data_IF_490950614485
#
_entry.id   IF_490950614485
#
_cell.length_a   1.000
_cell.length_b   1.000
_cell.length_c   1.000
_cell.angle_alpha   90.00
_cell.angle_beta   90.00
_cell.angle_gamma   90.00
#
_symmetry.space_group_name_H-M   'P 1'
#
loop_
_entity.id
_entity.type
_entity.pdbx_description
1 polymer ?
#
# COMPACT_ATOMS: atom_id res chain seq x y z
N UNK A 1 8.23 -24.37 -5.36
CA UNK A 1 7.44 -24.08 -6.44
C UNK A 1 8.21 -23.84 -7.57
N UNK A 2 7.84 -24.16 -8.71
CA UNK A 2 8.66 -24.07 -10.20
C UNK A 2 7.84 -22.36 -10.41
N UNK A 3 8.66 -21.29 -10.78
CA UNK A 3 8.40 -19.74 -11.29
C UNK A 3 7.45 -19.64 -12.67
N UNK A 4 6.77 -18.66 -12.18
CA UNK A 4 5.84 -18.85 -13.34
C UNK A 4 6.76 -17.98 -14.57
N UNK A 5 6.31 -17.81 -15.92
CA UNK A 5 6.99 -17.36 -16.94
C UNK A 5 6.20 -16.37 -17.90
N UNK A 6 6.05 -15.35 -17.82
CA UNK A 6 5.23 -14.50 -18.34
C UNK A 6 6.11 -14.14 -20.15
N UNK A 7 5.46 -14.21 -21.42
CA UNK A 7 5.99 -13.63 -22.21
C UNK A 7 5.31 -12.07 -22.30
N UNK A 8 6.18 -10.83 -22.59
CA UNK A 8 5.05 -9.40 -22.81
C UNK A 8 6.28 -9.43 -24.47
N UNK A 9 5.11 -8.71 -24.64
CA UNK A 9 4.79 -8.16 -26.09
C UNK A 9 5.22 -6.43 -25.92
N UNK A 10 5.53 -5.84 -26.94
CA UNK A 10 5.05 -4.22 -26.82
C UNK A 10 5.07 -3.83 -28.52
N UNK A 11 4.48 -3.13 -28.80
CA UNK A 11 4.36 -2.84 -30.09
C UNK A 11 4.09 -1.32 -30.42
N UNK A 12 4.79 -0.60 -31.02
CA UNK A 12 4.80 0.82 -31.31
C UNK A 12 4.57 1.08 -32.83
N UNK A 13 3.05 1.90 -32.86
CA UNK A 13 2.50 1.84 -33.97
C UNK A 13 2.54 3.39 -34.30
N UNK A 14 3.03 3.55 -35.62
CA UNK A 14 3.30 4.98 -36.09
C UNK A 14 2.29 5.51 -36.82
N UNK A 15 1.67 6.79 -37.18
CA UNK A 15 0.36 7.02 -37.36
C UNK A 15 0.70 8.49 -37.54
N UNK A 16 1.49 8.77 -39.49
CA UNK A 16 1.68 9.50 -39.66
C UNK A 16 2.71 10.81 -38.93
N UNK A 17 3.33 12.12 -39.39
CA UNK A 17 4.02 12.80 -38.68
C UNK A 17 3.68 13.14 -37.27
N UNK A 18 4.99 12.43 -36.17
CA UNK A 18 4.85 12.78 -35.20
C UNK A 18 4.00 11.96 -33.83
N UNK A 19 2.90 11.08 -34.73
CA UNK A 19 1.89 10.49 -33.44
C UNK A 19 2.38 8.94 -33.28
N UNK A 20 2.60 8.27 -32.37
CA UNK A 20 2.65 6.80 -31.95
C UNK A 20 1.89 6.39 -31.28
N UNK A 21 1.63 5.33 -31.39
CA UNK A 21 0.69 4.24 -30.57
C UNK A 21 1.43 3.28 -30.15
N UNK A 22 0.74 2.92 -28.64
CA UNK A 22 1.75 1.87 -28.14
C UNK A 22 0.24 0.59 -27.63
N UNK A 23 0.47 -0.60 -28.22
CA UNK A 23 0.29 -2.15 -27.34
C UNK A 23 0.91 -2.52 -26.89
N UNK A 24 0.77 -3.14 -25.44
CA UNK A 24 1.44 -4.09 -24.97
C UNK A 24 0.21 -5.15 -24.38
N UNK A 25 1.34 -6.71 -25.07
CA UNK A 25 0.08 -7.75 -24.78
C UNK A 25 1.01 -8.87 -23.44
N UNK A 26 0.48 -9.34 -23.01
CA UNK A 26 1.18 -10.46 -22.03
C UNK A 26 0.48 -11.55 -21.77
N UNK A 27 1.19 -12.65 -22.25
CA UNK A 27 0.71 -14.35 -21.97
C UNK A 27 1.36 -15.16 -21.33
N UNK A 28 0.56 -15.99 -20.22
CA UNK A 28 1.29 -16.97 -19.62
C UNK A 28 2.09 -17.84 -19.97
N UNK A 29 3.85 -18.01 -20.42
CA UNK A 29 4.00 -19.37 -20.84
C UNK A 29 4.04 -20.18 -20.42
N UNK A 30 4.26 -19.80 -19.08
CA UNK A 30 4.23 -21.13 -17.87
C UNK A 30 3.46 -21.06 -16.75
N UNK A 31 2.76 -21.19 -16.09
CA UNK A 31 1.80 -21.18 -14.79
C UNK A 31 2.72 -21.28 -13.82
N UNK A 32 3.51 -22.39 -13.93
CA UNK A 32 4.03 -22.40 -12.39
C UNK A 32 3.29 -22.58 -11.20
N UNK A 33 3.80 -21.04 -10.20
CA UNK A 33 3.16 -21.34 -8.80
C UNK A 33 1.77 -20.91 -9.09
N UNK A 34 0.84 -20.21 -10.13
CA UNK A 34 0.27 -19.51 -10.57
C UNK A 34 -1.24 -20.09 -10.47
N UNK A 35 -0.64 -21.86 -10.72
CA UNK A 35 -1.66 -22.80 -10.98
C UNK A 35 -2.61 -22.98 -9.33
N UNK A 36 -1.46 -22.82 -7.98
CA UNK A 36 -2.00 -22.81 -6.83
C UNK A 36 -2.32 -21.97 -6.29
N UNK A 37 -2.11 -20.94 -6.85
CA UNK A 37 -2.18 -19.60 -5.70
C UNK A 37 -1.66 -17.91 -6.73
N UNK A 38 -2.74 -17.55 -6.30
CA UNK A 38 -3.00 -15.81 -7.09
C UNK A 38 -3.55 -15.12 -5.96
N UNK A 39 -2.49 -14.09 -6.20
CA UNK A 39 -2.54 -13.50 -5.05
C UNK A 39 -3.72 -12.22 -5.71
N UNK A 40 -4.28 -11.99 -4.47
CA UNK A 40 -5.54 -10.95 -4.71
C UNK A 40 -5.43 -9.63 -4.54
N UNK A 41 -5.69 -8.61 -5.67
CA UNK A 41 -5.00 -7.27 -5.81
C UNK A 41 -6.71 -6.86 -4.78
N UNK A 42 -6.04 -5.53 -4.26
CA UNK A 42 -7.25 -5.16 -3.03
C UNK A 42 -8.13 -4.55 -3.73
N UNK A 43 -8.11 -3.92 -4.97
CA UNK A 43 -8.34 -2.74 -6.05
C UNK A 43 -9.17 -4.01 -7.15
N UNK A 44 -10.18 -4.10 -7.46
CA UNK A 44 -10.77 -4.95 -8.25
C UNK A 44 -10.57 -4.68 -9.89
N UNK A 45 -10.64 -3.20 -9.80
CA UNK A 45 -9.77 -2.30 -11.55
C UNK A 45 -8.51 -2.83 -11.37
N UNK A 46 -7.68 -3.21 -10.85
CA UNK A 46 -6.16 -3.76 -10.95
C UNK A 46 -6.54 -5.03 -10.76
N UNK A 47 -7.04 -5.49 -10.22
CA UNK A 47 -6.96 -7.36 -10.47
C UNK A 47 -7.48 -7.98 -12.09
N UNK A 48 -8.36 -6.94 -12.43
CA UNK A 48 -8.89 -7.23 -13.99
C UNK A 48 -7.72 -6.81 -14.94
N UNK A 49 -6.64 -6.12 -15.10
CA UNK A 49 -5.66 -5.72 -15.64
C UNK A 49 -5.22 -6.88 -15.38
N UNK A 50 -4.57 -7.39 -14.10
CA UNK A 50 -3.53 -8.41 -14.36
C UNK A 50 -4.08 -9.51 -14.94
N UNK A 51 -5.03 -10.18 -14.77
CA UNK A 51 -5.57 -11.38 -15.02
C UNK A 51 -6.14 -11.46 -16.42
N UNK A 52 -6.54 -10.90 -16.97
CA UNK A 52 -6.64 -10.52 -18.73
C UNK A 52 -5.62 -10.60 -19.36
N UNK A 53 -5.17 -11.58 -19.91
CA UNK A 53 -4.23 -11.91 -20.51
C UNK A 53 -4.63 -10.78 -22.28
N UNK A 54 -3.95 -10.09 -22.37
CA UNK A 54 -3.77 -9.33 -23.88
C UNK A 54 -2.99 -9.79 -24.75
N UNK A 55 -3.79 -10.83 -25.73
CA UNK A 55 -3.19 -11.44 -26.67
C UNK A 55 -3.10 -10.51 -27.42
N UNK A 56 -1.76 -10.13 -27.98
CA UNK A 56 -1.38 -9.68 -29.58
C UNK A 56 -1.69 -10.27 -30.13
N UNK A 57 -2.31 -9.84 -31.77
CA UNK A 57 -2.07 -10.52 -33.27
C UNK A 57 -0.39 -10.80 -32.90
N UNK A 58 0.17 -11.47 -34.07
CA UNK A 58 1.34 -11.67 -34.46
C UNK A 58 1.80 -10.73 -35.71
N UNK A 59 2.68 -9.78 -35.50
CA UNK A 59 2.89 -8.69 -35.78
C UNK A 59 4.54 -8.84 -36.55
N UNK A 60 4.41 -8.20 -37.47
CA UNK A 60 5.96 -8.07 -38.36
C UNK A 60 6.08 -6.79 -38.49
N UNK A 61 8.07 -5.99 -38.08
CA UNK A 61 8.11 -4.64 -38.40
C UNK A 61 7.99 -4.53 -40.27
N UNK A 62 7.34 -3.10 -40.55
CA UNK A 62 6.48 -2.49 -41.44
C UNK A 62 5.18 -3.35 -41.78
N UNK A 63 4.15 -4.38 -40.92
CA UNK A 63 3.25 -4.51 -41.17
C UNK A 63 2.24 -3.33 -41.18
N UNK A 64 0.99 -3.21 -42.38
CA UNK A 64 0.32 -2.10 -42.26
C UNK A 64 -1.25 -2.37 -41.81
N UNK A 65 -0.96 -1.48 -40.62
CA UNK A 65 -2.74 -2.11 -39.81
C UNK A 65 -3.82 -0.94 -39.98
N UNK A 66 -4.48 -1.27 -40.11
CA UNK A 66 -6.04 -0.91 -40.72
C UNK A 66 -6.65 -0.11 -39.50
N UNK A 67 -6.45 0.96 -39.28
CA UNK A 67 -6.93 2.12 -38.65
C UNK A 67 -8.86 1.56 -38.59
N UNK A 68 -9.22 1.23 -37.57
CA UNK A 68 -10.77 0.97 -37.30
C UNK A 68 -11.82 2.00 -36.78
N UNK A 69 -11.44 2.74 -35.38
CA UNK A 69 -11.92 3.34 -35.16
C UNK A 69 -10.78 4.45 -33.93
N UNK A 70 -11.25 5.77 -33.97
CA UNK A 70 -10.61 6.55 -32.50
C UNK A 70 -11.42 7.04 -31.91
N UNK A 71 -11.13 6.15 -30.50
CA UNK A 71 -11.75 6.33 -29.16
C UNK A 71 -11.10 7.58 -28.02
N UNK A 72 -11.25 8.88 -28.28
CA UNK A 72 -10.58 9.82 -27.78
C UNK A 72 -10.96 9.79 -26.11
N UNK A 73 -10.35 9.09 -24.87
CA UNK A 73 -10.56 9.15 -23.80
C UNK A 73 -9.74 9.89 -23.18
N UNK A 74 -10.97 10.98 -22.13
CA UNK A 74 -10.40 12.23 -21.42
C UNK A 74 -10.00 11.13 -20.11
N UNK A 75 -8.71 11.20 -19.16
CA UNK A 75 -8.58 10.93 -18.37
C UNK A 75 -8.07 12.25 -17.03
N UNK A 76 -9.03 11.97 -15.89
CA UNK A 76 -8.64 12.95 -14.70
C UNK A 76 -7.86 12.59 -13.89
N UNK A 77 -7.02 13.01 -13.36
CA UNK A 77 -5.90 12.57 -11.83
C UNK A 77 -6.78 12.34 -10.59
N UNK A 78 -7.02 11.06 -10.32
CA UNK A 78 -7.62 10.44 -8.74
C UNK A 78 -7.03 10.64 -7.71
N UNK A 79 -6.94 11.16 -6.93
CA UNK A 79 -6.73 11.08 -5.27
C UNK A 79 -5.91 9.70 -4.96
N UNK A 80 -4.88 10.02 -4.25
CA UNK A 80 -4.58 8.77 -3.43
C UNK A 80 -5.74 7.65 -2.94
N UNK A 81 -5.73 6.47 -3.53
CA UNK A 81 -6.67 5.98 -2.96
C UNK A 81 -6.47 5.80 -0.81
N UNK A 82 -7.86 5.36 -0.46
CA UNK A 82 -7.52 5.31 0.61
C UNK A 82 -6.88 3.53 1.24
N UNK A 83 -6.93 3.90 2.36
CA UNK A 83 -5.83 2.28 2.79
C UNK A 83 -7.08 1.47 2.95
N UNK A 84 -6.77 0.07 2.60
CA UNK A 84 -7.65 -1.03 2.99
C UNK A 84 -6.95 -1.62 4.22
N UNK A 85 -7.79 -2.76 4.87
CA UNK A 85 -6.86 -3.07 6.16
C UNK A 85 -5.09 -3.77 5.80
N UNK A 86 -5.51 -4.91 4.63
CA UNK A 86 -3.81 -5.10 3.79
C UNK A 86 -3.01 -3.85 3.91
N UNK A 87 -3.61 -2.40 3.16
CA UNK A 87 -2.83 -1.90 2.48
C UNK A 87 -2.10 -0.97 4.30
N UNK A 88 -2.67 -0.87 5.10
CA UNK A 88 -2.45 -0.23 6.19
C UNK A 88 -1.45 -0.77 7.15
N UNK A 89 -1.71 -2.26 7.16
CA UNK A 89 -0.99 -3.03 7.79
C UNK A 89 0.45 -3.16 7.18
N UNK A 90 0.63 -2.94 5.75
CA UNK A 90 1.83 -2.90 5.03
C UNK A 90 2.29 -2.05 4.97
N UNK A 91 1.12 -0.70 5.64
CA UNK A 91 2.58 0.84 5.58
C UNK A 91 3.06 0.53 7.30
N UNK A 92 2.42 -0.31 8.34
CA UNK A 92 2.07 -0.22 9.36
C UNK A 92 3.83 -1.05 9.47
N UNK A 93 4.19 -2.47 8.78
CA UNK A 93 5.23 -2.82 8.74
C UNK A 93 6.61 -2.38 8.27
N UNK A 94 6.27 -1.46 6.72
CA UNK A 94 7.06 -0.56 6.20
C UNK A 94 7.94 0.75 7.19
N UNK A 95 6.71 1.01 8.20
CA UNK A 95 7.10 1.66 8.64
C UNK A 95 7.94 1.48 10.45
N UNK A 96 7.96 0.22 10.59
CA UNK A 96 8.02 -0.61 11.84
C UNK A 96 7.53 -0.68 13.00
N UNK A 97 6.13 0.24 12.67
CA UNK A 97 4.95 0.33 13.84
C UNK A 97 4.11 -1.07 14.05
N UNK A 98 4.47 -1.23 15.11
CA UNK A 98 3.24 -3.03 15.86
C UNK A 98 4.22 -4.04 15.06
N UNK A 99 3.32 -5.17 15.45
CA UNK A 99 3.99 -6.45 15.21
C UNK A 99 2.91 -6.92 14.30
N UNK A 100 3.20 -8.63 14.31
CA UNK A 100 1.91 -9.52 14.05
C UNK A 100 0.82 -9.79 15.04
N UNK A 101 1.24 -9.25 16.48
CA UNK A 101 0.14 -9.72 17.57
C UNK A 101 -0.48 -8.08 17.81
N UNK A 102 0.09 -7.35 16.92
CA UNK A 102 -1.03 -5.83 17.40
C UNK A 102 -1.44 -5.84 16.07
N UNK A 103 -1.16 -5.84 15.11
CA UNK A 103 -1.66 -5.36 14.17
C UNK A 103 -3.45 -5.18 13.97
N UNK A 104 -3.79 -6.50 14.18
CA UNK A 104 -5.41 -6.79 14.53
C UNK A 104 -5.99 -5.96 15.46
N UNK A 105 -5.19 -6.05 16.89
CA UNK A 105 -5.79 -4.21 17.35
C UNK A 105 -5.68 -3.04 17.62
N UNK A 106 -4.61 -3.04 16.69
CA UNK A 106 -4.60 -1.54 16.29
C UNK A 106 -5.41 -1.10 15.32
N UNK A 107 -6.07 -1.89 14.23
CA UNK A 107 -7.05 -1.71 13.37
C UNK A 107 -8.23 -2.05 14.46
N UNK A 108 -8.65 -2.76 15.10
CA UNK A 108 -9.86 -2.85 15.90
C UNK A 108 -10.28 -1.69 17.02
N UNK A 109 -8.61 -1.12 17.64
CA UNK A 109 -9.48 -0.05 18.51
C UNK A 109 -9.29 0.88 17.65
N UNK A 110 -9.10 1.55 16.32
CA UNK A 110 -9.02 2.66 16.06
C UNK A 110 -10.25 2.87 15.55
N UNK A 111 -11.21 1.60 15.25
CA UNK A 111 -12.55 1.85 15.09
C UNK A 111 -13.72 1.94 15.80
N UNK A 112 -13.53 0.41 16.67
CA UNK A 112 -14.08 0.56 18.41
C UNK A 112 -14.24 2.12 19.19
N UNK A 113 -13.13 2.57 18.66
CA UNK A 113 -12.52 4.56 19.08
C UNK A 113 -13.45 5.47 18.18
N UNK A 114 -14.32 4.71 17.40
CA UNK A 114 -14.72 5.67 16.52
C UNK A 114 -13.85 7.27 15.62
N UNK A 115 -12.58 6.76 16.35
CA UNK A 115 -11.50 7.72 15.11
C UNK A 115 -11.56 7.51 13.70
N UNK A 116 -11.71 5.86 12.84
CA UNK A 116 -11.72 6.19 11.55
C UNK A 116 -13.31 5.17 11.32
N UNK A 117 -14.29 4.90 10.50
CA UNK A 117 -14.78 4.48 9.58
C UNK A 117 -14.72 3.47 8.71
N UNK A 118 -14.58 2.10 8.58
CA UNK A 118 -14.17 1.30 7.32
C UNK A 118 -15.87 1.44 6.51
N UNK A 119 -15.71 1.74 5.49
CA UNK A 119 -16.66 2.14 4.99
C UNK A 119 -16.17 1.43 2.74
N UNK A 120 -16.94 1.04 2.22
CA UNK A 120 -16.49 0.29 0.86
C UNK A 120 -15.22 -0.54 1.28
N UNK A 121 -14.72 -0.94 1.96
CA UNK A 121 -13.67 -1.71 2.59
C UNK A 121 -12.30 -0.86 2.45
N UNK A 122 -12.74 0.10 2.94
CA UNK A 122 -11.62 1.56 3.03
C UNK A 122 -11.75 2.08 4.05
N UNK A 123 -10.69 2.70 5.19
CA UNK A 123 -10.75 3.54 6.00
C UNK A 123 -10.92 4.87 5.92
N UNK A 124 -11.73 6.04 6.26
CA UNK A 124 -12.08 7.00 6.45
C UNK A 124 -11.79 7.44 7.81
N UNK A 125 -11.14 8.30 7.82
CA UNK A 125 -10.76 9.84 9.49
C UNK A 125 -12.06 10.10 9.85
N UNK A 126 -13.14 9.67 10.74
CA UNK A 126 -14.20 10.66 11.39
C UNK A 126 -13.40 12.21 12.24
N UNK A 127 -14.38 13.15 12.14
CA UNK A 127 -13.71 14.43 12.21
C UNK A 127 -13.33 14.09 13.87
N UNK A 128 -13.51 13.01 14.70
CA UNK A 128 -13.14 12.96 15.97
C UNK A 128 -11.79 12.83 15.90
N UNK A 129 -11.51 12.02 14.82
CA UNK A 129 -10.40 11.32 14.53
C UNK A 129 -9.26 12.35 14.30
N UNK A 130 -9.90 13.11 13.28
CA UNK A 130 -9.24 14.04 12.87
C UNK A 130 -8.42 15.52 13.69
N UNK A 131 -9.53 15.70 14.46
CA UNK A 131 -9.25 16.18 15.97
C UNK A 131 -8.32 15.92 16.55
N UNK A 132 -8.29 15.00 17.29
CA UNK A 132 -7.22 14.32 17.79
C UNK A 132 -5.93 14.00 17.57
N UNK A 133 -6.31 13.48 16.24
CA UNK A 133 -4.70 13.73 15.26
C UNK A 133 -4.03 14.93 15.31
N UNK A 134 -4.87 16.02 15.01
CA UNK A 134 -4.51 17.59 15.19
C UNK A 134 -3.72 17.36 15.96
N UNK A 135 -4.37 17.64 17.20
CA UNK A 135 -4.03 17.91 18.83
C UNK A 135 -2.96 17.11 19.55
N UNK A 136 -2.55 15.91 18.79
CA UNK A 136 -1.61 14.55 18.95
C UNK A 136 -0.06 15.51 18.07
N UNK A 137 -0.47 15.78 16.79
CA UNK A 137 0.51 16.51 15.90
C UNK A 137 1.10 17.91 16.47
N UNK A 138 0.06 18.46 17.30
CA UNK A 138 0.61 20.16 16.99
C UNK A 138 1.18 20.08 18.79
N UNK A 139 0.50 18.80 19.76
CA UNK A 139 1.07 19.25 21.25
C UNK A 139 1.98 17.52 21.40
N UNK A 140 1.74 16.82 21.06
CA UNK A 140 3.00 15.95 20.87
C UNK A 140 3.67 15.22 20.08
N UNK A 141 4.05 16.18 19.16
CA UNK A 141 4.77 15.38 17.49
C UNK A 141 5.54 14.55 18.30
N UNK A 142 6.37 14.33 19.02
CA UNK A 142 7.73 13.58 19.48
C UNK A 142 7.07 11.79 19.36
N UNK A 143 5.92 11.83 20.57
CA UNK A 143 5.14 10.47 20.23
C UNK A 143 4.21 10.37 19.56
N UNK A 144 4.02 11.25 18.73
CA UNK A 144 3.25 10.21 17.38
C UNK A 144 4.28 10.27 15.81
N UNK A 145 5.27 10.65 16.07
CA UNK A 145 6.58 10.63 15.17
C UNK A 145 6.91 8.89 14.93
N UNK A 146 6.56 8.86 13.25
CA UNK A 146 6.95 7.21 13.04
C UNK A 146 8.06 6.95 13.51
N UNK A 147 9.50 7.39 13.70
CA UNK A 147 10.78 6.68 13.26
C UNK A 147 10.68 6.68 15.03
N UNK A 148 9.93 7.52 16.46
CA UNK A 148 10.23 7.48 17.54
C UNK A 148 9.54 6.18 17.35
N UNK A 149 7.85 5.91 17.34
CA UNK A 149 7.09 5.01 17.47
C UNK A 149 7.83 3.20 17.39
N UNK A 150 8.50 3.31 16.18
CA UNK A 150 9.45 2.38 16.32
C UNK A 150 10.58 2.04 16.70
N UNK A 151 11.33 2.98 17.05
CA UNK A 151 12.43 3.31 17.78
C UNK A 151 11.90 2.13 18.93
N UNK A 152 10.63 2.90 19.40
CA UNK A 152 9.94 2.34 21.05
C UNK A 152 9.69 0.53 21.02
N UNK A 153 9.27 0.19 19.68
CA UNK A 153 8.60 -1.26 19.40
C UNK A 153 10.37 -2.00 19.48
N UNK A 154 11.56 -1.35 19.04
CA UNK A 154 12.48 -2.22 19.09
C UNK A 154 13.45 -2.24 20.23
N UNK A 155 13.11 -1.12 21.26
CA UNK A 155 13.30 -0.89 22.24
C UNK A 155 13.09 -2.02 23.58
N UNK A 156 11.36 -2.44 23.17
CA UNK A 156 10.34 -3.32 23.98
C UNK A 156 10.60 -4.82 23.15
N UNK A 157 11.32 -4.95 22.21
CA UNK A 157 11.85 -6.06 21.58
C UNK A 157 13.53 -6.51 22.10
N UNK A 158 14.01 -5.24 22.25
CA UNK A 158 15.41 -5.77 22.87
C UNK A 158 14.99 -5.96 24.70
N UNK A 159 14.31 -5.46 25.39
CA UNK A 159 14.13 -5.90 26.37
C UNK A 159 13.52 -7.17 26.38
N UNK A 160 12.68 -7.77 25.47
CA UNK A 160 12.22 -9.10 25.42
C UNK A 160 13.19 -10.33 25.08
N UNK A 161 14.60 -9.74 24.59
CA UNK A 161 15.81 -10.47 23.99
C UNK A 161 16.88 -10.69 25.66
N UNK A 162 16.63 -9.38 26.40
CA UNK A 162 17.35 -9.47 27.49
C UNK A 162 18.66 -8.63 27.44
N UNK A 163 18.74 -7.60 26.08
CA UNK A 163 19.71 -7.02 25.89
C UNK A 163 19.54 -5.51 26.25
N UNK A 164 18.46 -5.01 27.08
CA UNK A 164 18.14 -4.08 27.55
C UNK A 164 17.23 -3.73 28.51
N UNK A 165 17.55 -3.33 29.95
CA UNK A 165 16.68 -3.28 31.21
C UNK A 165 15.69 -2.25 31.13
N UNK A 166 14.34 -2.99 31.28
CA UNK A 166 13.53 -2.15 31.48
C UNK A 166 13.12 -1.43 31.96
N UNK A 167 13.01 -1.12 33.22
CA UNK A 167 13.07 0.10 34.40
C UNK A 167 13.85 1.00 33.42
N UNK A 168 15.33 1.48 33.58
CA UNK A 168 15.86 2.55 32.46
C UNK A 168 14.86 2.79 31.30
N UNK A 169 14.05 2.15 30.70
CA UNK A 169 13.94 2.39 29.28
C UNK A 169 12.62 2.67 29.81
N UNK A 170 11.79 2.65 30.76
CA UNK A 170 10.61 3.59 31.07
C UNK A 170 10.98 4.39 31.77
N UNK A 171 11.73 5.03 32.53
CA UNK A 171 12.40 6.11 32.72
C UNK A 171 12.62 7.06 32.02
N UNK A 172 13.22 6.60 30.79
CA UNK A 172 13.51 7.29 29.63
C UNK A 172 12.71 7.99 28.68
N UNK A 173 11.43 7.35 29.06
CA UNK A 173 9.95 7.55 28.06
C UNK A 173 9.51 7.84 28.83
N UNK A 174 9.08 7.75 30.24
CA UNK A 174 7.96 8.68 31.52
C UNK A 174 8.52 10.03 31.77
N UNK A 175 10.03 10.12 31.79
CA UNK A 175 10.34 11.78 32.61
C UNK A 175 9.91 12.50 31.79
N UNK A 176 10.29 12.36 30.07
CA UNK A 176 9.83 13.80 29.31
C UNK A 176 8.45 13.89 29.00
N UNK A 177 7.97 12.60 28.90
CA UNK A 177 6.48 12.67 28.68
C UNK A 177 5.60 13.56 29.71
N UNK A 178 5.87 12.43 30.73
CA UNK A 178 5.45 13.17 31.80
C UNK A 178 4.94 15.14 32.17
N UNK A 179 6.36 15.43 31.63
CA UNK A 179 6.77 17.04 31.86
C UNK A 179 5.62 17.44 30.65
N UNK A 180 5.45 17.09 29.73
CA UNK A 180 4.52 17.54 28.72
C UNK A 180 3.39 17.16 28.59
N UNK A 181 2.79 16.29 29.40
CA UNK A 181 1.58 16.37 29.98
C UNK A 181 0.80 17.03 31.30
N UNK A 182 2.23 17.55 31.82
CA UNK A 182 1.91 18.69 32.74
C UNK A 182 2.01 20.10 32.55
N UNK A 183 1.97 20.07 31.33
CA UNK A 183 1.69 21.83 30.51
C UNK A 183 1.16 21.96 30.16
#
# INVERSE_FOLDING_TARGET
MVHASINTVGVDLSCGEGNMFRANGSIIANPGFLKVYQEGLDDAKKEKALGEEKLLPELVEGDKVKLKEINPHQHFTEPPPRYTEASLIKVLEEFGIGRPSTYATIIYTLQNREYVVYDQKRFKPTDVGRIVNKFLTQHFTKYVDYDFTANLEDDLDAISRGEQAWVPMMRQFWSPFKKQVDI
#
